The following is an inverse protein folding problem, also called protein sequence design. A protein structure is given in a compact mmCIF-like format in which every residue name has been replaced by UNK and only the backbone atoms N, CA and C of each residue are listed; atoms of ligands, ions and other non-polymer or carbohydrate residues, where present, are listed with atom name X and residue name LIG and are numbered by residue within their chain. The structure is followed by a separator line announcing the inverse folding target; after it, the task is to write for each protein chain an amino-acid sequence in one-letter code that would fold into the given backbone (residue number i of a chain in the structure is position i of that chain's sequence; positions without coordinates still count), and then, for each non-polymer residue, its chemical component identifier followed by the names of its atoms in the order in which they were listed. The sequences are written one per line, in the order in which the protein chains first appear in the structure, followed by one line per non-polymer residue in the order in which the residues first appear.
data_IF_300471980654
#
_entry.id   IF_300471980654
#
_cell.length_a   1.000
_cell.length_b   1.000
_cell.length_c   1.000
_cell.angle_alpha   90.00
_cell.angle_beta   90.00
_cell.angle_gamma   90.00
#
_symmetry.space_group_name_H-M   'P 1'
#
loop_
_entity.id
_entity.type
_entity.pdbx_description
1 polymer ?
#
# COMPACT_ATOMS: atom_id res chain seq x y z
N UNK A 1 -20.27 -8.47 -13.59
CA UNK A 1 -20.29 -9.13 -12.20
C UNK A 1 -19.24 -9.83 -12.26
N UNK A 2 -18.07 -9.51 -11.46
CA UNK A 2 -17.08 -11.26 -11.18
C UNK A 2 -17.70 -11.77 -9.71
N UNK A 3 -17.72 -13.22 -10.58
CA UNK A 3 -17.69 -14.23 -9.25
C UNK A 3 -16.81 -15.28 -9.18
N UNK A 4 -16.71 -15.81 -8.02
CA UNK A 4 -15.58 -16.49 -8.34
C UNK A 4 -15.59 -18.28 -8.57
N UNK A 5 -16.93 -18.25 -9.21
CA UNK A 5 -17.08 -19.99 -9.75
C UNK A 5 -18.82 -19.80 -10.64
N UNK A 6 -18.64 -20.57 -11.61
CA UNK A 6 -19.89 -20.79 -11.89
C UNK A 6 -20.80 -21.29 -11.64
N UNK A 7 -21.07 -21.85 -10.29
CA UNK A 7 -21.74 -22.57 -9.44
C UNK A 7 -22.84 -20.88 -8.66
N UNK A 8 -21.75 -19.62 -8.49
CA UNK A 8 -22.33 -18.68 -7.80
C UNK A 8 -23.15 -18.05 -8.53
N UNK A 9 -22.97 -18.25 -10.32
CA UNK A 9 -24.39 -17.33 -10.77
C UNK A 9 -25.59 -17.75 -10.61
N UNK A 10 -26.14 -17.28 -9.51
CA UNK A 10 -27.43 -17.83 -8.82
C UNK A 10 -28.39 -16.64 -9.23
N UNK A 11 -29.84 -16.71 -8.83
CA UNK A 11 -30.98 -15.68 -9.03
C UNK A 11 -30.12 -14.17 -8.27
N UNK A 12 -29.57 -14.54 -7.02
CA UNK A 12 -29.29 -13.16 -6.45
C UNK A 12 -27.90 -12.49 -6.60
N UNK A 13 -26.99 -13.43 -7.24
CA UNK A 13 -25.48 -12.54 -8.42
C UNK A 13 -26.86 -11.79 -10.01
N UNK A 14 -27.88 -12.80 -9.98
CA UNK A 14 -28.56 -11.98 -11.55
C UNK A 14 -28.99 -10.71 -11.25
N UNK A 15 -29.41 -10.53 -10.19
CA UNK A 15 -29.84 -9.09 -9.59
C UNK A 15 -29.24 -8.07 -9.26
N UNK A 16 -27.76 -8.68 -8.41
CA UNK A 16 -26.69 -7.88 -8.33
C UNK A 16 -26.36 -7.32 -9.51
N UNK A 17 -26.11 -8.02 -10.88
CA UNK A 17 -25.38 -7.58 -11.72
C UNK A 17 -26.45 -7.17 -12.62
N UNK A 18 -27.60 -7.18 -12.71
CA UNK A 18 -29.13 -5.97 -13.10
C UNK A 18 -28.65 -4.55 -12.17
N UNK A 19 -28.65 -5.06 -11.10
CA UNK A 19 -28.40 -3.62 -10.49
C UNK A 19 -27.47 -2.69 -10.79
N UNK A 20 -25.84 -3.42 -10.63
CA UNK A 20 -24.90 -2.65 -11.62
C UNK A 20 -24.91 -2.24 -12.65
N UNK A 21 -25.27 -3.10 -13.94
CA UNK A 21 -26.13 -2.31 -14.44
C UNK A 21 -26.72 -1.12 -15.08
N UNK A 22 -27.55 -1.40 -14.22
CA UNK A 22 -28.57 -0.16 -14.32
C UNK A 22 -27.93 0.99 -14.00
N UNK A 23 -27.17 0.69 -12.58
CA UNK A 23 -26.33 1.97 -12.12
C UNK A 23 -25.26 2.52 -13.31
N UNK A 24 -24.42 1.42 -13.96
CA UNK A 24 -23.71 1.94 -14.85
C UNK A 24 -24.73 2.94 -16.38
N UNK A 25 -25.69 2.62 -16.63
CA UNK A 25 -26.47 2.69 -17.66
C UNK A 25 -27.32 4.29 -17.41
N UNK A 26 -27.48 4.46 -15.89
CA UNK A 26 -27.79 5.66 -15.91
C UNK A 26 -26.65 7.13 -15.54
N UNK A 27 -25.77 6.17 -15.30
CA UNK A 27 -24.34 7.21 -14.76
C UNK A 27 -24.14 7.52 -16.65
N UNK A 28 -23.99 6.69 -17.60
CA UNK A 28 -23.81 7.07 -19.12
C UNK A 28 -24.85 7.91 -19.43
N UNK A 29 -25.99 7.93 -19.17
CA UNK A 29 -26.94 8.50 -19.98
C UNK A 29 -26.89 9.87 -19.54
N UNK A 30 -26.45 9.87 -17.75
CA UNK A 30 -26.47 11.43 -16.71
C UNK A 30 -24.98 12.27 -17.61
N UNK A 31 -24.04 11.54 -17.94
CA UNK A 31 -23.10 12.07 -18.36
C UNK A 31 -23.15 12.54 -20.17
N UNK A 32 -24.03 11.44 -20.51
CA UNK A 32 -24.36 12.10 -22.02
C UNK A 32 -25.00 13.45 -22.13
N UNK A 33 -26.10 13.86 -21.20
CA UNK A 33 -26.66 14.82 -21.11
C UNK A 33 -26.38 15.58 -20.55
N UNK A 34 -24.87 15.54 -19.28
CA UNK A 34 -24.37 16.76 -19.52
C UNK A 34 -23.43 17.44 -20.64
N UNK A 35 -22.57 16.36 -21.21
CA UNK A 35 -22.11 16.77 -22.19
C UNK A 35 -22.75 17.32 -23.47
N UNK A 36 -24.39 17.29 -23.69
CA UNK A 36 -24.89 18.04 -24.21
C UNK A 36 -25.24 19.17 -24.35
N UNK A 37 -25.00 19.55 -23.12
CA UNK A 37 -25.50 21.17 -22.14
C UNK A 37 -26.92 21.32 -21.86
N UNK A 38 -27.38 20.50 -21.35
CA UNK A 38 -28.89 20.83 -20.76
C UNK A 38 -29.10 21.27 -19.15
N UNK A 39 -29.54 21.90 -18.76
CA UNK A 39 -29.73 22.82 -17.91
C UNK A 39 -30.51 22.37 -16.77
N UNK A 40 -29.84 22.20 -15.37
CA UNK A 40 -30.95 21.22 -14.51
C UNK A 40 -31.31 19.53 -14.76
N UNK A 41 -29.82 18.94 -15.04
CA UNK A 41 -29.95 17.46 -14.98
C UNK A 41 -29.94 16.58 -13.96
N UNK A 42 -31.34 15.80 -13.11
CA UNK A 42 -30.89 15.33 -11.86
C UNK A 42 -31.16 14.06 -12.25
N UNK A 43 -30.19 13.50 -11.59
CA UNK A 43 -29.43 12.01 -12.07
C UNK A 43 -31.33 11.08 -11.55
N UNK A 44 -32.17 11.48 -10.97
CA UNK A 44 -33.63 10.47 -10.82
C UNK A 44 -33.97 10.72 -12.57
N UNK A 45 -33.92 11.31 -13.28
CA UNK A 45 -34.78 11.49 -14.37
C UNK A 45 -34.12 10.43 -14.98
N UNK A 46 -32.71 10.02 -15.29
CA UNK A 46 -31.85 9.33 -15.96
C UNK A 46 -32.14 7.47 -15.38
N UNK A 47 -32.83 7.48 -14.12
CA UNK A 47 -32.86 6.32 -13.67
C UNK A 47 -33.37 5.30 -14.13
N UNK A 48 -32.44 4.14 -14.83
CA UNK A 48 -32.81 2.79 -15.60
C UNK A 48 -33.74 1.65 -14.61
N UNK A 49 -34.37 1.43 -14.48
CA UNK A 49 -35.41 0.05 -13.81
C UNK A 49 -34.40 -1.05 -13.93
N UNK A 50 -33.76 -1.28 -13.06
CA UNK A 50 -32.90 -2.97 -13.47
C UNK A 50 -34.08 -4.30 -13.49
N UNK A 51 -34.95 -4.07 -13.34
CA UNK A 51 -35.99 -5.22 -14.15
C UNK A 51 -36.41 -5.19 -15.91
N UNK A 52 -36.24 -4.18 -16.14
CA UNK A 52 -36.02 -3.97 -17.63
C UNK A 52 -34.50 -4.57 -18.32
N UNK A 53 -34.04 -4.50 -17.64
CA UNK A 53 -32.74 -5.65 -18.55
C UNK A 53 -32.57 -7.16 -18.44
N UNK A 54 -32.90 -7.91 -19.84
CA UNK A 54 -33.12 -9.04 -19.83
C UNK A 54 -31.79 -9.60 -19.33
N UNK A 55 -31.68 -10.90 -18.96
CA UNK A 55 -31.16 -11.82 -18.39
C UNK A 55 -29.64 -12.34 -19.43
N UNK A 56 -30.04 -11.92 -20.73
CA UNK A 56 -29.23 -12.61 -22.07
C UNK A 56 -28.04 -11.29 -21.69
N UNK A 57 -28.48 -10.05 -21.59
CA UNK A 57 -27.70 -8.96 -21.43
C UNK A 57 -26.31 -8.87 -20.63
N UNK A 58 -26.11 -10.05 -19.66
CA UNK A 58 -25.76 -9.91 -18.37
C UNK A 58 -24.18 -10.96 -18.91
N UNK A 59 -22.91 -10.34 -18.86
CA UNK A 59 -21.81 -10.63 -18.42
C UNK A 59 -21.21 -11.08 -17.22
N UNK A 60 -20.60 -12.56 -17.02
CA UNK A 60 -19.97 -12.91 -16.01
C UNK A 60 -18.55 -12.88 -16.41
N UNK A 61 -18.02 -12.23 -15.20
CA UNK A 61 -16.32 -12.52 -15.04
C UNK A 61 -16.45 -13.38 -14.39
N UNK A 62 -15.25 -14.88 -14.63
CA UNK A 62 -14.91 -15.69 -14.00
C UNK A 62 -13.35 -15.60 -13.71
N UNK A 63 -12.75 -15.65 -12.79
CA UNK A 63 -11.25 -16.28 -12.59
C UNK A 63 -10.91 -17.21 -12.67
N UNK A 64 -10.67 -17.57 -13.39
CA UNK A 64 -10.25 -18.87 -13.48
C UNK A 64 -8.74 -19.57 -14.61
N UNK A 65 -8.26 -20.54 -14.11
CA UNK A 65 -6.82 -21.54 -14.90
C UNK A 65 -7.34 -22.15 -16.00
N UNK A 66 -8.46 -22.45 -16.19
CA UNK A 66 -8.63 -23.94 -16.82
C UNK A 66 -8.63 -23.84 -18.70
N UNK A 67 -8.37 -22.65 -19.20
CA UNK A 67 -7.92 -22.45 -20.76
C UNK A 67 -6.47 -21.90 -20.63
N UNK A 68 -5.51 -21.68 -19.68
CA UNK A 68 -4.46 -21.28 -19.88
C UNK A 68 -3.67 -23.07 -19.53
N UNK A 69 -2.58 -23.11 -20.55
CA UNK A 69 -1.77 -24.64 -20.56
C UNK A 69 -0.68 -24.29 -19.16
N UNK A 70 -0.73 -26.21 -18.71
CA UNK A 70 -0.30 -26.62 -17.37
C UNK A 70 1.20 -26.75 -18.25
N UNK A 71 2.31 -25.80 -17.10
CA UNK A 71 3.27 -25.53 -17.48
C UNK A 71 4.00 -26.23 -15.89
N UNK A 72 4.64 -27.10 -15.93
CA UNK A 72 5.11 -28.49 -14.67
C UNK A 72 6.66 -27.55 -14.82
N UNK A 73 6.79 -27.24 -15.68
CA UNK A 73 8.81 -27.04 -15.90
C UNK A 73 9.33 -25.86 -15.30
N UNK A 74 7.94 -24.76 -14.85
CA UNK A 74 8.38 -23.49 -14.19
C UNK A 74 8.88 -23.07 -13.22
N UNK A 75 8.34 -23.99 -12.38
CA UNK A 75 8.55 -24.12 -10.92
C UNK A 75 8.89 -24.85 -10.40
N UNK A 76 9.98 -24.87 -9.77
CA UNK A 76 10.56 -26.74 -8.99
C UNK A 76 9.93 -26.76 -8.03
N UNK A 77 9.20 -25.45 -7.02
CA UNK A 77 8.20 -25.96 -6.01
C UNK A 77 6.94 -25.10 -6.25
N UNK A 78 5.85 -25.69 -7.24
CA UNK A 78 4.33 -24.89 -7.32
C UNK A 78 3.92 -24.84 -5.93
N UNK A 79 3.23 -23.62 -5.43
CA UNK A 79 2.47 -23.44 -3.71
C UNK A 79 1.02 -23.20 -4.49
N UNK A 80 0.88 -22.33 -5.96
CA UNK A 80 -0.65 -22.00 -6.06
C UNK A 80 -0.93 -22.32 -7.61
N UNK A 81 -2.25 -22.51 -7.46
CA UNK A 81 -2.83 -22.68 -8.66
C UNK A 81 -2.12 -22.22 -9.73
N UNK A 82 -1.81 -20.91 -9.74
CA UNK A 82 -1.18 -20.17 -10.83
C UNK A 82 0.32 -20.59 -11.33
N UNK A 83 1.02 -21.14 -10.25
CA UNK A 83 2.11 -21.75 -10.58
C UNK A 83 2.12 -23.04 -11.25
N UNK A 84 1.04 -23.99 -11.43
CA UNK A 84 1.10 -25.27 -12.34
C UNK A 84 0.54 -24.79 -13.62
N UNK A 85 0.39 -23.67 -14.35
CA UNK A 85 0.19 -22.68 -15.74
C UNK A 85 1.30 -21.77 -16.11
N UNK A 86 1.24 -21.90 -17.41
CA UNK A 86 2.09 -20.80 -18.12
C UNK A 86 2.49 -19.39 -17.71
N UNK A 87 2.86 -18.87 -17.66
CA UNK A 87 3.36 -17.42 -16.93
C UNK A 87 2.35 -16.39 -18.04
N UNK A 88 1.23 -16.11 -17.49
CA UNK A 88 0.21 -15.04 -18.11
C UNK A 88 0.95 -13.55 -18.08
N UNK A 89 0.40 -12.43 -18.41
CA UNK A 89 0.71 -10.48 -17.42
C UNK A 89 -0.36 -10.58 -17.21
N UNK A 90 -2.00 -10.83 -16.91
CA UNK A 90 -3.02 -10.13 -16.25
C UNK A 90 -3.85 -11.53 -15.69
N UNK A 91 -4.52 -11.31 -14.73
CA UNK A 91 -4.99 -12.24 -14.29
C UNK A 91 -6.31 -13.38 -15.03
N UNK A 92 -5.73 -14.89 -15.29
CA UNK A 92 -6.90 -15.49 -16.57
C UNK A 92 -7.98 -15.62 -15.59
N UNK A 93 -9.02 -14.92 -17.22
CA UNK A 93 -10.68 -15.23 -16.88
C UNK A 93 -11.53 -15.47 -17.96
N UNK A 94 -12.44 -15.70 -17.88
CA UNK A 94 -13.61 -16.08 -18.57
C UNK A 94 -14.72 -15.62 -18.14
N UNK A 95 -15.96 -14.94 -19.38
CA UNK A 95 -16.68 -14.73 -19.59
C UNK A 95 -17.69 -15.11 -19.80
N UNK A 96 -18.97 -15.31 -19.00
CA UNK A 96 -20.00 -16.53 -19.08
C UNK A 96 -21.21 -15.23 -19.94
N UNK A 97 -22.46 -15.73 -20.38
CA UNK A 97 -23.92 -15.50 -20.50
C UNK A 97 -24.60 -15.81 -20.37
N UNK A 98 -25.77 -15.83 -20.37
CA UNK A 98 -27.02 -16.86 -20.07
C UNK A 98 -27.75 -16.62 -21.14
N UNK A 99 -27.84 -17.47 -22.14
CA UNK A 99 -28.58 -18.10 -23.35
C UNK A 99 -30.29 -18.05 -22.59
N UNK A 100 -31.13 -17.67 -23.77
CA UNK A 100 -32.56 -17.61 -23.83
C UNK A 100 -33.04 -18.79 -22.89
N UNK A 101 -32.04 -19.87 -23.28
CA UNK A 101 -32.44 -21.11 -22.14
C UNK A 101 -32.18 -21.72 -20.69
N UNK A 102 -31.64 -20.10 -20.57
CA UNK A 102 -31.42 -19.69 -19.01
C UNK A 102 -29.94 -20.90 -18.96
N UNK A 103 -29.20 -21.38 -20.01
CA UNK A 103 -28.04 -22.00 -20.07
C UNK A 103 -26.49 -21.82 -19.87
N UNK A 104 -25.69 -21.24 -19.24
CA UNK A 104 -24.03 -20.73 -19.47
C UNK A 104 -23.70 -20.82 -20.55
N UNK A 105 -23.44 -20.13 -21.43
CA UNK A 105 -22.20 -20.33 -22.50
C UNK A 105 -21.11 -19.11 -22.26
N UNK A 106 -20.00 -19.58 -22.73
CA UNK A 106 -18.85 -18.55 -22.33
C UNK A 106 -18.62 -18.11 -24.21
N UNK A 107 -18.54 -17.02 -23.75
CA UNK A 107 -18.41 -16.16 -24.92
C UNK A 107 -17.51 -15.06 -24.63
N UNK A 108 -16.13 -15.51 -23.78
CA UNK A 108 -14.62 -15.22 -24.19
C UNK A 108 -13.74 -15.50 -23.53
N UNK A 109 -12.51 -15.92 -23.34
CA UNK A 109 -11.51 -16.02 -22.62
C UNK A 109 -10.32 -15.22 -22.73
N UNK A 110 -9.44 -14.83 -21.49
CA UNK A 110 -8.82 -14.32 -21.52
C UNK A 110 -7.46 -14.86 -22.44
N UNK A 111 -6.19 -14.13 -22.61
CA UNK A 111 -5.09 -14.86 -23.21
C UNK A 111 -5.90 -15.57 -24.48
N UNK A 112 -6.47 -15.59 -25.12
CA UNK A 112 -6.94 -15.78 -26.25
C UNK A 112 -7.17 -15.27 -27.69
N UNK A 113 -6.36 -15.83 -28.74
CA UNK A 113 -6.41 -15.41 -29.62
C UNK A 113 -7.36 -15.82 -31.24
N UNK A 114 -7.65 -15.28 -31.90
CA UNK A 114 -8.91 -16.12 -32.91
C UNK A 114 -10.37 -16.68 -31.95
N UNK A 115 -11.15 -17.38 -32.75
CA UNK A 115 -12.63 -17.34 -32.33
C UNK A 115 -12.72 -18.29 -31.33
N UNK A 116 -13.63 -18.62 -30.93
CA UNK A 116 -13.78 -19.91 -29.58
C UNK A 116 -13.69 -20.93 -30.33
N UNK A 117 -13.84 -21.59 -31.22
CA UNK A 117 -13.37 -22.85 -32.01
C UNK A 117 -12.29 -22.62 -32.70
N UNK A 118 -11.83 -21.98 -33.38
CA UNK A 118 -10.67 -21.92 -34.23
C UNK A 118 -9.44 -21.06 -33.36
N UNK A 119 -9.26 -20.66 -32.11
CA UNK A 119 -8.50 -19.95 -32.09
C UNK A 119 -7.44 -20.86 -30.76
N UNK A 120 -6.69 -20.07 -30.32
CA UNK A 120 -5.47 -20.39 -29.51
C UNK A 120 -4.58 -20.01 -28.45
N UNK A 121 -4.22 -20.32 -27.08
CA UNK A 121 -4.24 -19.64 -26.12
C UNK A 121 -2.65 -18.60 -26.73
N UNK A 122 -2.68 -17.32 -26.26
CA UNK A 122 -1.88 -16.18 -26.09
C UNK A 122 -1.56 -15.79 -25.33
N UNK A 123 0.12 -15.36 -24.49
CA UNK A 123 0.41 -14.59 -23.48
C UNK A 123 1.14 -13.36 -24.05
N UNK A 124 1.28 -12.87 -25.38
CA UNK A 124 1.92 -11.91 -25.99
C UNK A 124 1.02 -10.44 -26.32
N UNK A 125 -0.58 -10.53 -26.46
CA UNK A 125 -1.52 -9.85 -27.20
C UNK A 125 -1.63 -8.87 -26.04
N UNK A 126 -1.59 -8.98 -24.29
CA UNK A 126 -2.08 -8.01 -23.53
C UNK A 126 -0.83 -6.81 -23.40
N UNK A 127 -1.77 -5.52 -23.65
CA UNK A 127 -0.30 -4.27 -24.23
C UNK A 127 -1.47 -3.35 -22.52
N UNK A 128 -0.57 -2.47 -22.48
CA UNK A 128 -0.72 -1.23 -21.58
C UNK A 128 -1.05 0.14 -22.55
N UNK A 129 -2.44 0.82 -21.90
CA UNK A 129 -2.88 1.21 -23.28
C UNK A 129 -2.18 2.58 -22.54
N UNK A 130 -1.86 3.54 -23.79
CA UNK A 130 -1.31 4.46 -23.63
C UNK A 130 -1.61 5.93 -22.73
N UNK A 131 -3.03 5.71 -22.40
CA UNK A 131 -4.04 6.44 -21.16
C UNK A 131 -2.91 5.84 -19.77
N UNK A 132 -3.10 4.46 -19.66
CA UNK A 132 -2.61 3.52 -18.53
C UNK A 132 -1.20 4.00 -18.04
N UNK A 133 -0.73 3.93 -18.79
CA UNK A 133 0.94 4.37 -19.32
C UNK A 133 1.53 5.66 -18.68
N UNK A 134 0.85 6.57 -19.20
CA UNK A 134 0.48 7.73 -18.68
C UNK A 134 -0.10 8.12 -17.35
N UNK A 135 -0.80 6.91 -16.96
CA UNK A 135 -1.10 7.42 -15.35
C UNK A 135 -0.47 6.69 -14.38
N UNK A 136 0.22 5.45 -14.97
CA UNK A 136 1.02 5.71 -14.01
C UNK A 136 2.59 5.86 -13.68
N UNK A 137 2.91 7.08 -14.89
CA UNK A 137 4.28 8.21 -15.00
C UNK A 137 3.66 9.04 -14.25
N UNK A 138 2.33 9.66 -14.13
CA UNK A 138 2.03 11.11 -12.95
C UNK A 138 2.32 10.35 -11.65
N UNK A 139 1.33 8.95 -11.58
CA UNK A 139 1.82 8.67 -9.92
C UNK A 139 2.68 8.59 -9.22
N UNK A 140 4.14 8.28 -10.41
CA UNK A 140 4.92 7.46 -9.54
C UNK A 140 5.66 8.91 -9.82
N UNK A 141 5.39 10.32 -10.76
CA UNK A 141 6.24 11.67 -10.27
C UNK A 141 5.43 12.07 -9.16
N UNK A 142 3.95 12.03 -8.76
CA UNK A 142 3.70 12.79 -7.70
C UNK A 142 4.05 12.09 -6.10
N UNK A 143 4.48 10.77 -6.40
CA UNK A 143 4.62 9.97 -5.34
C UNK A 143 6.67 10.54 -4.75
N UNK A 144 7.22 10.85 -5.85
CA UNK A 144 8.69 11.42 -6.18
C UNK A 144 8.55 12.77 -5.15
N UNK A 145 7.22 13.47 -5.09
CA UNK A 145 7.25 14.71 -4.22
C UNK A 145 7.42 15.11 -3.23
N UNK A 146 6.88 13.42 -2.43
CA UNK A 146 6.29 13.43 -1.11
C UNK A 146 7.59 14.17 -0.10
N UNK A 147 7.73 14.80 1.19
CA UNK A 147 8.45 14.98 1.74
C UNK A 147 10.00 14.12 2.32
N UNK A 148 9.16 12.88 2.38
CA UNK A 148 10.55 11.73 2.53
C UNK A 148 11.47 11.60 1.30
N UNK A 149 10.78 12.01 0.03
CA UNK A 149 11.73 11.23 -0.59
C UNK A 149 11.95 12.72 -1.85
N UNK A 150 11.33 13.64 -1.28
CA UNK A 150 11.89 14.91 -2.26
C UNK A 150 13.16 15.71 -1.89
N UNK A 151 13.83 15.57 -2.91
CA UNK A 151 15.62 16.36 -2.48
C UNK A 151 16.06 15.41 -2.76
N UNK A 152 16.21 13.93 -2.70
CA UNK A 152 16.95 12.56 -2.65
C UNK A 152 17.40 12.32 -3.77
N UNK A 153 18.71 12.25 -3.95
CA UNK A 153 19.71 12.19 -4.75
C UNK A 153 19.08 11.07 -5.78
N UNK A 154 18.67 10.40 -5.15
CA UNK A 154 18.38 9.42 -6.09
C UNK A 154 16.91 9.13 -6.27
N UNK A 155 16.12 10.00 -6.83
CA UNK A 155 14.57 10.12 -6.74
C UNK A 155 14.54 9.70 -7.63
N UNK A 156 15.29 10.08 -9.05
CA UNK A 156 14.80 10.16 -10.22
C UNK A 156 15.15 8.54 -10.78
N UNK A 157 16.18 7.45 -10.17
CA UNK A 157 16.40 6.13 -10.81
C UNK A 157 15.13 5.29 -9.74
N UNK A 158 14.74 5.82 -8.36
CA UNK A 158 13.47 5.54 -7.62
C UNK A 158 12.27 5.37 -8.26
N UNK A 159 12.19 6.52 -9.03
CA UNK A 159 10.40 6.87 -9.73
C UNK A 159 10.91 5.51 -10.98
N UNK A 160 12.33 5.70 -11.88
CA UNK A 160 12.27 4.92 -13.40
C UNK A 160 12.29 3.56 -12.54
N UNK A 161 12.60 3.24 -11.70
CA UNK A 161 12.87 1.34 -11.15
C UNK A 161 11.32 1.20 -10.66
N UNK A 162 10.24 2.60 -10.13
CA UNK A 162 9.13 2.07 -10.40
C UNK A 162 8.24 2.11 -10.94
N UNK A 163 8.48 2.93 -11.95
CA UNK A 163 7.83 2.70 -13.45
C UNK A 163 7.93 1.31 -14.44
N UNK A 164 9.07 0.35 -14.52
CA UNK A 164 9.38 -0.49 -14.69
C UNK A 164 8.68 -1.59 -13.36
N UNK A 165 8.58 -1.64 -12.80
CA UNK A 165 7.93 -2.25 -11.80
C UNK A 165 6.43 -2.65 -12.30
N UNK A 166 5.75 -1.13 -12.11
CA UNK A 166 4.44 -0.84 -12.27
C UNK A 166 4.15 -0.88 -14.25
N UNK A 167 5.16 -1.21 -14.92
CA UNK A 167 4.56 -2.04 -16.38
C UNK A 167 5.22 -3.44 -16.51
N UNK A 168 5.77 -3.83 -15.09
CA UNK A 168 5.83 -5.64 -15.51
C UNK A 168 4.63 -6.28 -14.30
N UNK A 169 4.14 -5.10 -13.17
CA UNK A 169 3.06 -6.12 -12.36
C UNK A 169 1.61 -4.83 -12.61
N UNK A 170 1.59 -4.19 -13.24
CA UNK A 170 0.30 -3.34 -13.38
C UNK A 170 -0.85 -4.17 -14.18
N UNK A 171 -0.71 -5.10 -15.04
CA UNK A 171 -1.52 -5.05 -15.13
C UNK A 171 -2.79 -6.58 -14.45
N UNK A 172 -1.27 -7.30 -13.12
CA UNK A 172 -1.50 -8.15 -12.39
C UNK A 172 -2.63 -8.00 -10.90
N UNK A 173 -3.31 -6.56 -11.43
CA UNK A 173 -4.36 -6.47 -10.53
C UNK A 173 -5.99 -7.00 -10.28
N UNK A 174 -5.93 -7.72 -9.62
CA UNK A 174 -7.05 -8.52 -9.51
C UNK A 174 -8.33 -7.51 -8.44
N UNK A 175 -9.56 -7.36 -9.79
CA UNK A 175 -10.31 -6.76 -9.34
C UNK A 175 -11.64 -7.59 -8.67
N UNK A 176 -11.48 -8.71 -8.46
CA UNK A 176 -12.34 -9.88 -7.31
C UNK A 176 -11.84 -9.95 -5.66
N UNK A 177 -10.76 -9.08 -5.60
CA UNK A 177 -10.23 -8.70 -4.61
C UNK A 177 -10.44 -7.37 -3.94
N UNK A 178 -10.25 -6.36 -4.45
CA UNK A 178 -10.54 -5.16 -4.37
C UNK A 178 -10.87 -4.22 -5.33
N UNK A 179 -11.71 -2.84 -5.06
CA UNK A 179 -12.08 -2.07 -6.00
C UNK A 179 -11.47 -0.66 -6.07
N UNK A 180 -10.50 -1.07 -5.82
CA UNK A 180 -9.27 0.38 -4.96
C UNK A 180 -8.20 0.05 -6.32
N UNK A 181 -7.69 0.15 -7.41
CA UNK A 181 -6.29 0.34 -7.85
C UNK A 181 -5.64 0.72 -7.19
N UNK A 182 -5.83 2.17 -7.06
CA UNK A 182 -4.66 3.10 -6.37
C UNK A 182 -3.72 2.57 -5.22
N UNK A 183 -4.41 2.03 -4.67
CA UNK A 183 -4.03 1.58 -3.36
C UNK A 183 -2.56 0.02 -3.86
N UNK A 184 -3.20 -0.28 -4.50
CA UNK A 184 -2.75 -1.49 -5.30
C UNK A 184 -1.16 -0.99 -6.00
N UNK A 185 -1.53 0.01 -6.74
CA UNK A 185 -0.15 0.40 -7.80
C UNK A 185 0.74 1.81 -6.96
N UNK A 186 -0.03 2.11 -5.13
CA UNK A 186 1.05 2.95 -4.43
C UNK A 186 1.83 1.78 -3.88
N UNK A 187 0.98 0.75 -3.14
CA UNK A 187 2.18 0.11 -2.35
C UNK A 187 3.18 -0.58 -3.41
N UNK A 188 3.03 -0.92 -4.41
CA UNK A 188 3.63 -1.19 -5.86
C UNK A 188 5.66 -0.21 -5.72
N UNK A 189 4.92 1.05 -6.20
CA UNK A 189 5.63 2.17 -6.30
C UNK A 189 6.29 2.49 -4.34
N UNK A 190 5.79 2.20 -3.78
CA UNK A 190 6.26 2.27 -1.61
C UNK A 190 7.60 1.82 -1.70
N UNK A 191 6.80 0.27 -2.15
CA UNK A 191 8.10 -1.25 -2.34
C UNK A 191 9.48 -0.92 -3.42
N UNK A 192 9.10 -0.72 -3.97
CA UNK A 192 10.39 0.06 -5.59
C UNK A 192 10.98 1.00 -4.81
N UNK A 193 10.50 2.34 -4.11
CA UNK A 193 11.32 3.24 -3.72
C UNK A 193 12.26 2.41 -2.23
N UNK A 194 11.46 2.09 -1.36
CA UNK A 194 12.16 1.38 -0.32
C UNK A 194 13.62 0.36 -0.74
N UNK A 195 13.24 -0.51 -1.77
CA UNK A 195 14.15 -1.21 -2.09
C UNK A 195 15.54 -0.75 -2.93
N UNK A 196 15.23 0.32 -3.49
CA UNK A 196 16.32 1.32 -4.10
C UNK A 196 17.18 2.20 -3.01
N UNK A 197 16.38 2.54 -1.79
CA UNK A 197 16.56 3.09 -0.67
C UNK A 197 17.98 1.97 -0.04
N UNK A 198 17.15 0.98 0.05
CA UNK A 198 18.03 -0.18 1.06
C UNK A 198 19.27 -0.87 0.34
N UNK A 199 19.20 -0.73 -1.51
CA UNK A 199 20.37 -1.23 -2.11
C UNK A 199 21.72 -0.14 -1.70
N UNK A 200 20.87 1.54 -1.81
CA UNK A 200 21.60 2.25 -1.76
C UNK A 200 22.44 2.03 -0.36
N UNK A 201 21.93 2.32 0.66
CA UNK A 201 22.57 2.38 2.07
C UNK A 201 23.49 1.42 2.27
N UNK A 202 23.25 0.02 1.32
CA UNK A 202 24.04 -1.12 1.12
C UNK A 202 25.04 -1.08 0.85
N UNK A 203 25.03 -0.32 -0.46
CA UNK A 203 26.63 0.03 -1.35
C UNK A 203 27.16 1.15 -0.45
N UNK A 204 26.58 2.01 0.35
CA UNK A 204 27.11 3.46 1.12
C UNK A 204 27.90 2.12 2.36
N UNK A 205 27.02 1.17 2.84
CA UNK A 205 27.70 0.30 3.81
C UNK A 205 29.19 -0.44 3.81
N UNK A 206 29.11 -0.54 2.01
CA UNK A 206 30.37 -2.05 1.85
C UNK A 206 31.17 -0.86 1.22
N UNK A 207 30.80 0.84 0.82
CA UNK A 207 31.99 1.30 0.56
C UNK A 207 32.55 1.84 1.58
N UNK A 208 32.28 2.08 2.68
CA UNK A 208 32.81 2.82 4.27
C UNK A 208 33.65 1.54 4.57
N UNK A 209 33.15 -0.16 4.48
CA UNK A 209 33.67 -1.09 4.91
C UNK A 209 35.27 -1.34 4.33
N UNK A 210 34.70 -0.81 2.97
CA UNK A 210 36.52 -0.59 1.97
C UNK A 210 37.86 0.24 2.29
N UNK A 211 37.01 1.77 2.75
CA UNK A 211 37.72 2.83 3.40
C UNK A 211 38.49 2.45 4.15
N UNK A 212 37.74 1.64 5.28
CA UNK A 212 37.92 1.35 6.82
C UNK A 212 39.50 0.32 6.49
N UNK A 213 39.22 -1.00 5.68
CA UNK A 213 40.08 -1.60 5.63
C UNK A 213 41.81 -1.34 4.57
N UNK A 214 41.51 -0.03 3.92
CA UNK A 214 42.38 0.92 3.55
C UNK A 214 42.98 1.55 4.38
N UNK A 215 42.54 1.22 5.69
CA UNK A 215 43.34 2.60 6.58
C UNK A 215 42.59 4.28 6.32
N UNK A 216 41.82 4.25 5.42
CA UNK A 216 40.72 5.79 4.92
C UNK A 216 39.95 5.94 5.82
N UNK A 217 39.48 7.05 5.95
CA UNK A 217 38.35 8.05 6.39
C UNK A 217 36.74 7.44 6.03
N UNK A 218 36.16 6.93 6.44
CA UNK A 218 34.95 6.83 6.26
C UNK A 218 33.71 7.92 6.57
N UNK A 219 32.57 7.23 5.88
CA UNK A 219 31.90 8.80 5.65
C UNK A 219 31.42 9.00 7.22
N UNK A 220 30.90 10.56 7.56
CA UNK A 220 30.95 11.17 8.42
C UNK A 220 29.95 10.29 9.44
N UNK A 221 28.34 9.72 8.28
CA UNK A 221 27.70 8.92 9.27
C UNK A 221 27.97 7.63 9.48
N UNK A 222 29.03 6.67 9.39
CA UNK A 222 29.65 5.88 9.67
C UNK A 222 30.45 6.08 11.18
N UNK A 223 31.02 7.30 10.71
CA UNK A 223 32.14 7.75 12.18
C UNK A 223 31.66 7.79 13.39
N UNK A 224 30.50 8.73 12.92
CA UNK A 224 29.42 9.29 13.97
C UNK A 224 28.60 8.02 14.59
N UNK A 225 27.92 7.07 13.84
CA UNK A 225 27.84 5.40 14.67
C UNK A 225 28.78 4.77 14.74
N UNK A 226 29.93 5.10 15.09
CA UNK A 226 31.20 4.24 15.39
C UNK A 226 31.05 4.66 16.88
N UNK A 227 31.20 6.04 16.83
CA UNK A 227 31.61 7.21 17.99
C UNK A 227 30.37 7.11 18.96
N UNK A 228 29.14 6.89 18.70
CA UNK A 228 27.87 6.53 19.33
C UNK A 228 27.54 4.97 20.02
N UNK A 229 28.26 4.14 19.22
CA UNK A 229 28.75 2.76 19.65
C UNK A 229 29.43 2.53 21.13
N UNK A 230 30.18 3.41 20.89
CA UNK A 230 31.16 3.48 22.10
C UNK A 230 30.66 3.20 23.64
N UNK A 231 31.40 2.61 24.30
CA UNK A 231 30.75 2.45 25.68
C UNK A 231 31.03 3.88 26.39
N UNK A 232 31.82 4.40 25.84
CA UNK A 232 31.71 5.62 26.63
C UNK A 232 31.18 7.04 26.12
N UNK A 233 30.40 6.94 24.86
CA UNK A 233 29.27 7.64 24.47
C UNK A 233 27.96 7.03 24.59
N UNK A 234 27.98 6.04 25.28
CA UNK A 234 26.42 5.23 25.72
C UNK A 234 26.32 5.51 27.53
N UNK A 235 27.75 5.54 27.70
CA UNK A 235 27.53 6.18 29.25
C UNK A 235 27.51 7.56 29.68
N UNK A 236 27.95 8.30 28.25
CA UNK A 236 27.63 9.76 28.62
C UNK A 236 26.01 10.33 28.46
N UNK A 237 25.35 9.29 27.53
CA UNK A 237 24.36 9.43 27.02
C UNK A 237 22.80 8.87 27.96
N UNK A 238 23.71 8.06 28.81
CA UNK A 238 22.76 7.75 30.22
C UNK A 238 22.11 8.66 31.15
N UNK A 239 23.35 9.78 31.09
CA UNK A 239 22.96 10.89 32.07
C UNK A 239 22.92 12.25 31.38
N UNK A 240 21.96 12.76 29.69
CA UNK A 240 22.74 13.41 29.03
C UNK A 240 21.82 15.02 29.87
N UNK A 241 20.96 14.88 30.99
CA UNK A 241 20.45 16.38 31.80
C UNK A 241 20.95 16.16 32.58
N UNK A 242 21.40 15.25 33.29
CA UNK A 242 22.57 14.79 35.02
C UNK A 242 22.08 14.19 35.96
N UNK A 243 21.85 14.04 36.64
CA UNK A 243 21.29 13.24 37.85
C UNK A 243 20.10 13.62 38.29
N UNK A 244 19.09 12.89 38.01
CA UNK A 244 17.36 13.15 38.44
C UNK A 244 17.22 12.39 39.74
N UNK A 245 16.78 13.83 40.61
CA UNK A 245 16.87 13.75 42.36
C UNK A 245 14.93 13.87 42.58
N UNK A 246 14.72 12.86 43.10
CA UNK A 246 13.27 13.20 43.80
C UNK A 246 13.43 13.78 45.25
N UNK A 247 12.92 14.79 46.00
CA UNK A 247 12.23 14.78 47.38
C UNK A 247 11.26 13.58 47.65
N UNK A 248 12.19 13.49 48.94
CA UNK A 248 11.11 12.44 49.62
C UNK A 248 10.34 12.72 50.39
N UNK A 249 9.21 11.86 50.83
CA UNK A 249 7.81 12.22 51.44
C UNK A 249 7.66 13.34 52.47
N UNK A 250 8.93 13.05 53.14
CA UNK A 250 9.18 14.18 54.18
C UNK A 250 9.53 15.11 53.95
N UNK A 251 9.90 15.49 52.83
CA UNK A 251 10.37 17.03 52.69
C UNK A 251 9.75 17.62 51.68
N UNK A 252 8.59 16.96 51.09
CA UNK A 252 7.33 17.27 50.27
C UNK A 252 6.68 17.84 51.50
N UNK A 253 6.06 16.92 52.30
CA UNK A 253 5.94 17.79 53.60
C UNK A 253 5.78 18.72 54.00
N UNK A 254 7.49 19.43 54.39
CA UNK A 254 7.69 20.32 54.59
C UNK A 254 7.46 21.48 53.42
N UNK A 255 7.87 21.21 52.58
CA UNK A 255 7.78 22.13 51.37
C UNK A 255 6.02 22.85 51.08
N UNK A 256 5.20 21.31 51.90
CA UNK A 256 3.74 21.92 51.48
C UNK A 256 3.21 22.43 52.27
N UNK A 257 4.35 22.54 53.74
CA UNK A 257 3.58 23.22 54.85
C UNK A 257 4.28 24.40 54.81
N UNK A 258 5.31 25.30 53.98
CA UNK A 258 5.98 26.11 53.72
C UNK A 258 4.74 27.13 52.63
N UNK A 259 4.46 26.24 51.61
CA UNK A 259 3.51 26.94 50.39
C UNK A 259 2.15 26.96 50.99
N UNK A 260 1.80 26.55 51.78
CA UNK A 260 0.66 26.56 52.82
C UNK A 260 0.77 27.75 53.25
N UNK A 261 1.42 27.68 53.88
CA UNK A 261 1.63 29.65 54.84
C UNK A 261 2.58 30.93 54.25
N UNK A 262 2.93 30.61 53.02
CA UNK A 262 3.94 31.62 52.48
C UNK A 262 3.21 32.00 50.83
N UNK A 263 2.52 30.91 50.62
CA UNK A 263 1.36 31.27 48.98
C UNK A 263 2.48 30.67 47.76
N UNK A 264 3.70 30.97 48.29
CA UNK A 264 4.72 30.78 46.94
C UNK A 264 5.92 29.95 47.85
N UNK A 265 6.80 29.42 46.12
CA UNK A 265 8.07 28.57 47.07
C UNK A 265 9.17 29.16 46.17
N UNK A 266 10.20 29.49 47.08
CA UNK A 266 11.32 30.03 46.35
C UNK A 266 12.48 28.70 45.87
N UNK A 267 13.43 28.80 44.86
CA UNK A 267 14.77 27.92 44.97
C UNK A 267 15.76 27.41 45.88
N UNK A 268 15.27 28.48 46.78
CA UNK A 268 15.98 28.22 48.27
C UNK A 268 15.36 27.53 49.27
N UNK A 269 14.00 27.16 49.12
CA UNK A 269 13.12 26.01 49.44
C UNK A 269 13.35 24.75 49.61
N UNK A 270 14.33 24.59 48.56
CA UNK A 270 14.18 23.22 47.83
C UNK A 270 15.63 22.65 48.29
N UNK A 271 16.35 23.42 49.02
CA UNK A 271 17.80 23.53 49.62
C UNK A 271 17.82 22.62 50.71
N UNK A 272 16.63 22.66 51.56
CA UNK A 272 16.38 22.37 52.89
C UNK A 272 15.95 21.18 52.78
N UNK A 273 15.62 20.17 52.10
CA UNK A 273 15.16 19.01 52.18
C UNK A 273 15.57 17.32 51.41
N UNK A 274 15.57 17.01 51.56
CA UNK A 274 15.98 15.33 51.45
C UNK A 274 15.74 15.08 50.19
N UNK A 275 17.00 14.81 49.10
CA UNK A 275 16.73 14.11 47.99
C UNK A 275 17.11 12.80 47.82
N UNK A 276 16.16 11.96 47.06
CA UNK A 276 16.39 10.52 46.83
C UNK A 276 17.08 10.84 45.19
N UNK A 277 18.09 9.80 45.09
CA UNK A 277 18.76 9.85 43.61
C UNK A 277 17.60 8.98 42.85
N UNK A 278 17.13 8.93 41.25
CA UNK A 278 16.21 8.15 40.76
C UNK A 278 16.78 7.52 39.73
N UNK A 279 17.41 6.18 39.79
CA UNK A 279 18.34 5.36 38.48
C UNK A 279 16.91 5.63 37.28
N UNK A 280 17.04 6.29 36.51
CA UNK A 280 16.17 6.26 35.19
C UNK A 280 16.92 4.90 34.37
N UNK A 281 16.45 3.70 35.11
CA UNK A 281 16.65 2.58 33.97
C UNK A 281 16.11 2.98 32.43
N UNK A 282 16.93 2.88 31.77
CA UNK A 282 16.47 2.78 30.24
C UNK A 282 15.13 1.95 29.80
N UNK A 283 14.26 3.10 29.12
CA UNK A 283 13.11 2.15 28.96
C UNK A 283 12.05 2.52 30.05
N UNK A 284 11.94 2.44 30.98
CA UNK A 284 10.61 2.75 31.53
C UNK A 284 10.15 4.31 31.05
N UNK A 285 9.22 4.01 30.47
CA UNK A 285 7.94 5.39 30.32
C UNK A 285 8.09 5.92 31.29
N UNK A 286 8.00 7.43 31.71
CA UNK A 286 7.27 7.97 32.65
C UNK A 286 6.09 7.43 32.83
N UNK A 287 4.84 7.08 34.51
CA UNK A 287 3.77 6.47 34.56
C UNK A 287 3.28 8.40 33.86
N UNK A 288 2.54 8.16 33.06
CA UNK A 288 1.22 9.78 32.55
C UNK A 288 0.42 8.76 33.77
N UNK A 289 0.41 9.69 34.94
CA UNK A 289 -0.90 9.34 35.75
C UNK A 289 -1.88 10.47 35.18
N UNK A 290 -2.35 9.25 33.95
CA UNK A 290 -3.86 10.15 34.11
C UNK A 290 -5.12 10.60 34.71
N UNK A 291 -4.81 11.44 35.34
CA UNK A 291 -5.67 12.23 36.22
C UNK A 291 -5.70 13.39 35.92
N UNK A 292 -6.19 13.88 35.46
CA UNK A 292 -6.99 15.56 35.32
C UNK A 292 -7.95 15.20 36.20
#
# INVERSE_FOLDING_TARGET
LIVPNLKKINPTAIAKARKAKAKRMTQEAWETAKAAGEKKIRLSDFTVSPRKIDKTDLVFRVMTYDHIPMDSQRKKNPKQVSDHHSKVNFPPFQHYRLDKKGKLQCVGKSHWQGGMVNGSFSAGHGKITNSLAMMFMKLCERYGTRANWRGYTYNDEMQSQALMQLSQIGLQFDESKSENPFAYYTAAITNSFTRILNIEKKNQAIRDDLLEMNNMNPSFTRQGENERNTVAYKKRMQNPHGEVRTVNKTGLVKLNRKLRKQGELSSDDFGDVGYKKIELKPGRKPPVIKKW
#
